data_IF_926968189086
#
_entry.id   IF_926968189086
#
_cell.length_a   1.000
_cell.length_b   1.000
_cell.length_c   1.000
_cell.angle_alpha   90.00
_cell.angle_beta   90.00
_cell.angle_gamma   90.00
#
_symmetry.space_group_name_H-M   'P 1'
#
loop_
_entity.id
_entity.type
_entity.pdbx_description
1 polymer ?
#
# COMPACT_ATOMS: atom_id res chain seq x y z
N UNK A 1 -15.64 3.44 23.60
CA UNK A 1 -16.48 4.27 24.18
C UNK A 1 -17.61 5.16 24.30
N UNK A 2 -16.93 6.51 23.08
CA UNK A 2 -18.42 7.24 22.84
C UNK A 2 -19.41 6.40 21.77
N UNK A 3 -19.33 5.70 21.12
CA UNK A 3 -20.08 4.80 20.07
C UNK A 3 -21.22 4.47 20.78
N UNK A 4 -21.04 3.55 22.25
CA UNK A 4 -22.21 3.33 23.23
C UNK A 4 -23.10 4.72 23.20
N UNK A 5 -22.90 5.93 23.25
CA UNK A 5 -23.38 6.86 23.93
C UNK A 5 -24.06 7.90 22.50
N UNK A 6 -23.72 7.21 21.63
CA UNK A 6 -24.32 8.30 20.40
C UNK A 6 -24.65 7.35 19.33
N UNK A 7 -25.34 7.31 18.23
CA UNK A 7 -26.26 6.41 17.49
C UNK A 7 -24.88 6.42 15.92
N UNK A 8 -24.48 5.72 15.53
CA UNK A 8 -23.41 5.57 15.00
C UNK A 8 -23.60 6.63 13.42
N UNK A 9 -25.04 6.58 13.24
CA UNK A 9 -24.99 8.04 11.65
C UNK A 9 -24.97 9.37 12.50
N UNK A 10 -24.86 9.47 13.68
CA UNK A 10 -24.81 10.79 14.21
C UNK A 10 -23.67 11.46 14.93
N UNK A 11 -22.23 10.75 14.66
CA UNK A 11 -21.25 10.93 15.04
C UNK A 11 -20.40 11.15 14.17
N UNK A 12 -19.32 11.32 14.13
CA UNK A 12 -17.59 11.32 13.34
C UNK A 12 -16.57 11.86 14.27
N UNK A 13 -15.73 11.00 14.79
CA UNK A 13 -14.54 11.45 15.29
C UNK A 13 -13.20 11.54 14.70
N UNK A 14 -12.29 12.62 15.19
CA UNK A 14 -11.20 13.02 14.62
C UNK A 14 -10.25 12.58 15.35
N UNK A 15 -9.37 11.68 15.06
CA UNK A 15 -8.36 11.29 15.81
C UNK A 15 -6.64 11.46 15.74
N UNK A 16 -6.04 12.10 16.81
CA UNK A 16 -4.97 12.48 16.56
C UNK A 16 -3.86 11.47 17.07
N UNK A 17 -3.01 11.42 16.40
CA UNK A 17 -1.87 10.67 16.81
C UNK A 17 -0.38 11.44 16.36
N UNK A 18 0.41 10.83 17.32
CA UNK A 18 1.62 11.43 17.90
C UNK A 18 2.37 9.93 16.24
N UNK A 19 3.38 10.53 16.01
CA UNK A 19 4.50 9.84 15.01
C UNK A 19 4.83 8.41 15.52
N UNK A 20 4.69 7.99 16.54
CA UNK A 20 5.39 6.99 16.88
C UNK A 20 5.08 5.63 15.30
N UNK A 21 6.76 4.73 16.32
CA UNK A 21 7.14 3.80 15.13
C UNK A 21 5.68 2.67 15.45
N UNK A 22 5.04 2.47 16.34
CA UNK A 22 3.74 1.43 16.62
C UNK A 22 2.55 1.88 15.62
N UNK A 23 2.27 3.50 15.10
CA UNK A 23 1.58 3.65 14.50
C UNK A 23 1.90 3.27 13.01
N UNK A 24 2.89 3.17 12.38
CA UNK A 24 3.44 2.80 10.89
C UNK A 24 3.24 1.73 10.30
N UNK A 25 2.76 1.19 11.27
CA UNK A 25 2.26 -0.94 11.18
C UNK A 25 1.16 -0.88 9.68
N UNK A 26 1.97 -1.24 8.75
CA UNK A 26 0.92 -1.38 7.62
C UNK A 26 -0.17 -2.70 7.69
N UNK A 27 -1.31 -3.13 6.98
CA UNK A 27 -1.63 -4.31 7.32
C UNK A 27 -1.00 -5.29 6.51
N UNK A 28 -0.99 -7.01 6.96
CA UNK A 28 -0.58 -8.02 6.64
C UNK A 28 -0.38 -8.37 5.09
N UNK A 29 -1.70 -7.58 4.02
CA UNK A 29 -1.57 -7.70 2.88
C UNK A 29 -1.42 -6.49 2.10
N UNK A 30 -1.38 -5.51 2.55
CA UNK A 30 -0.64 -4.27 2.06
C UNK A 30 0.27 -4.06 0.78
N UNK A 31 0.17 -3.66 -0.02
CA UNK A 31 1.34 -3.47 -1.43
C UNK A 31 2.11 -2.89 -1.16
N UNK A 32 3.17 -4.35 -0.85
CA UNK A 32 4.93 -3.73 -0.60
C UNK A 32 6.17 -4.13 -1.69
N UNK A 33 6.30 -3.46 -2.37
CA UNK A 33 7.33 -3.84 -2.92
C UNK A 33 8.60 -4.44 -2.61
N UNK A 34 9.26 -4.91 -1.60
CA UNK A 34 10.04 -4.99 -0.57
C UNK A 34 9.46 -6.50 -0.68
N UNK A 35 8.30 -7.03 -0.35
CA UNK A 35 7.59 -8.09 -0.15
C UNK A 35 7.78 -9.37 -1.20
N UNK A 36 7.56 -8.66 -2.17
CA UNK A 36 7.77 -9.17 -3.84
C UNK A 36 8.80 -9.63 -4.46
N UNK A 37 8.87 -10.70 -5.28
CA UNK A 37 10.03 -11.57 -5.78
C UNK A 37 9.89 -11.15 -7.22
N UNK A 38 11.16 -11.25 -8.01
CA UNK A 38 10.91 -10.54 -9.25
C UNK A 38 9.80 -11.53 -10.09
N UNK A 39 9.76 -12.74 -10.08
CA UNK A 39 9.13 -13.78 -10.74
C UNK A 39 8.15 -14.05 -9.89
N UNK A 40 7.07 -15.43 -10.19
CA UNK A 40 6.25 -15.91 -9.12
C UNK A 40 6.58 -16.98 -8.16
N UNK A 41 7.83 -17.00 -7.54
CA UNK A 41 8.25 -17.88 -6.94
C UNK A 41 8.62 -17.48 -5.71
N UNK A 42 9.43 -18.49 -4.48
CA UNK A 42 9.96 -18.11 -3.38
C UNK A 42 8.88 -17.61 -2.26
N UNK A 43 9.46 -17.21 -1.20
CA UNK A 43 8.82 -16.27 -0.11
C UNK A 43 8.57 -14.77 -0.58
N UNK A 44 7.26 -15.26 -0.83
CA UNK A 44 6.73 -13.67 -0.98
C UNK A 44 4.89 -13.44 -0.14
N UNK A 45 4.75 -12.07 -0.10
CA UNK A 45 3.49 -11.67 0.98
C UNK A 45 2.22 -11.99 0.06
N UNK A 46 0.68 -12.53 0.52
CA UNK A 46 -0.11 -12.15 0.08
C UNK A 46 -0.43 -10.73 -0.12
N UNK A 47 -0.48 -10.47 -1.05
CA UNK A 47 -1.13 -8.66 -1.30
C UNK A 47 -2.43 -8.51 -1.61
N UNK A 48 -3.47 -7.61 -1.10
CA UNK A 48 -4.53 -7.44 -1.57
C UNK A 48 -4.45 -6.87 -2.96
N UNK A 49 -6.10 -6.80 -3.51
CA UNK A 49 -6.24 -6.59 -5.47
C UNK A 49 -5.96 -4.62 -5.21
N UNK A 50 -5.30 -4.50 -6.37
CA UNK A 50 -5.34 -2.81 -6.40
C UNK A 50 -6.17 -2.56 -7.48
N UNK A 51 -6.29 -1.13 -7.95
CA UNK A 51 -6.53 -0.36 -8.52
C UNK A 51 -6.22 0.34 -9.25
N UNK A 52 -5.65 0.47 -10.72
CA UNK A 52 -3.95 1.19 -11.27
C UNK A 52 -4.66 1.97 -12.30
N UNK A 53 -4.19 3.34 -12.65
CA UNK A 53 -4.31 4.13 -13.65
C UNK A 53 -3.76 3.61 -14.99
N UNK A 54 -4.34 2.79 -15.81
CA UNK A 54 -3.82 2.71 -17.13
C UNK A 54 -3.16 3.89 -18.21
N UNK A 55 -1.85 3.98 -18.30
CA UNK A 55 -1.86 5.29 -18.71
C UNK A 55 -1.77 5.18 -20.35
N UNK A 56 -2.05 4.04 -21.26
CA UNK A 56 -2.27 4.17 -22.56
C UNK A 56 -4.38 4.58 -22.93
N UNK A 57 -4.32 3.93 -21.81
CA UNK A 57 -5.94 3.68 -21.86
C UNK A 57 -6.58 4.91 -21.41
N UNK A 58 -5.85 5.55 -20.50
CA UNK A 58 -6.47 6.58 -19.41
C UNK A 58 -7.89 5.83 -18.19
N UNK A 59 -8.02 4.75 -18.26
CA UNK A 59 -8.89 3.56 -17.64
C UNK A 59 -8.15 3.20 -16.25
N UNK A 60 -9.17 3.27 -15.06
CA UNK A 60 -8.70 2.65 -14.02
C UNK A 60 -9.28 1.49 -14.12
N UNK A 61 -7.86 -0.02 -13.83
CA UNK A 61 -8.06 -1.06 -14.01
C UNK A 61 -7.99 -2.19 -12.82
N UNK A 62 -8.69 -3.19 -12.85
CA UNK A 62 -8.36 -3.50 -11.11
C UNK A 62 -7.01 -4.42 -11.58
N UNK A 63 -5.71 -4.88 -10.60
CA UNK A 63 -5.28 -5.98 -10.33
C UNK A 63 -5.00 -7.09 -9.23
N UNK A 64 -5.14 -7.78 -9.38
CA UNK A 64 -4.61 -9.07 -8.29
C UNK A 64 -3.65 -9.28 -8.77
N UNK A 65 -3.19 -9.70 -7.44
CA UNK A 65 -1.50 -9.80 -6.96
C UNK A 65 -1.26 -11.42 -6.75
N UNK A 66 -2.49 -12.22 -7.15
CA UNK A 66 -2.16 -13.34 -7.45
C UNK A 66 -2.71 -14.18 -8.56
N UNK A 67 -1.89 -14.69 -9.16
CA UNK A 67 -2.53 -15.38 -10.51
C UNK A 67 -4.01 -16.24 -10.52
N UNK A 68 -4.95 -16.52 -11.58
CA UNK A 68 -6.15 -17.04 -11.44
C UNK A 68 -5.95 -18.95 -11.41
N UNK A 69 -7.03 -19.23 -10.37
CA UNK A 69 -6.69 -20.89 -10.59
C UNK A 69 -6.27 -21.50 -12.05
N UNK A 70 -6.91 -20.39 -13.09
CA UNK A 70 -7.28 -21.25 -14.42
C UNK A 70 -5.98 -20.93 -15.44
N UNK A 71 -4.75 -20.16 -14.52
CA UNK A 71 -3.54 -19.68 -15.18
C UNK A 71 -2.46 -20.98 -15.49
N UNK A 72 -2.08 -21.62 -16.69
CA UNK A 72 -1.45 -22.17 -16.83
C UNK A 72 -0.17 -22.65 -16.57
N UNK A 73 0.73 -21.79 -15.90
CA UNK A 73 1.58 -22.14 -15.40
C UNK A 73 2.44 -21.91 -14.14
N UNK A 74 0.92 -21.03 -13.73
CA UNK A 74 1.40 -20.63 -12.09
C UNK A 74 0.25 -20.45 -11.65
N UNK A 75 -0.86 -21.47 -11.56
CA UNK A 75 -1.89 -21.51 -11.33
C UNK A 75 -2.41 -20.81 -9.55
N UNK A 76 -3.10 -19.96 -8.85
CA UNK A 76 -3.14 -19.74 -7.50
C UNK A 76 -1.63 -18.73 -6.88
N UNK A 77 -0.53 -18.65 -7.73
CA UNK A 77 0.67 -18.30 -7.22
C UNK A 77 0.50 -17.09 -7.28
N UNK A 78 1.28 -16.06 -6.67
CA UNK A 78 1.55 -14.80 -5.98
C UNK A 78 2.48 -14.28 -8.14
N UNK A 79 2.28 -13.08 -8.09
CA UNK A 79 2.24 -12.02 -9.09
C UNK A 79 4.09 -12.00 -8.80
N UNK A 80 4.92 -12.00 -9.25
CA UNK A 80 6.29 -11.16 -9.18
C UNK A 80 5.87 -9.86 -9.77
N UNK A 81 6.83 -9.04 -9.32
CA UNK A 81 7.14 -7.54 -9.64
C UNK A 81 7.03 -7.37 -11.72
N UNK A 82 7.61 -8.50 -12.22
CA UNK A 82 7.52 -8.32 -13.69
C UNK A 82 6.12 -8.66 -14.24
N UNK A 83 5.27 -9.71 -13.81
CA UNK A 83 3.97 -9.32 -14.35
C UNK A 83 2.90 -8.27 -13.88
N UNK A 84 3.13 -8.09 -12.95
CA UNK A 84 2.66 -7.06 -12.34
C UNK A 84 2.54 -5.80 -13.09
N UNK A 85 4.27 -5.44 -13.41
CA UNK A 85 4.75 -4.11 -14.08
C UNK A 85 4.50 -4.38 -15.56
N UNK A 86 4.41 -5.72 -16.16
CA UNK A 86 3.94 -6.14 -17.40
C UNK A 86 2.59 -5.54 -17.40
N UNK A 87 1.46 -5.94 -16.76
CA UNK A 87 -0.07 -5.55 -16.62
C UNK A 87 -0.37 -4.21 -16.68
N UNK A 88 0.51 -3.22 -15.54
CA UNK A 88 0.57 -2.05 -15.77
C UNK A 88 1.25 -1.01 -17.01
N UNK A 89 2.16 -1.97 -18.01
CA UNK A 89 2.31 -1.43 -19.61
C UNK A 89 3.32 -0.63 -19.16
N UNK A 90 4.03 -1.15 -17.88
CA UNK A 90 5.68 -0.27 -17.51
C UNK A 90 6.68 -1.37 -17.44
N UNK A 91 6.88 -2.52 -17.70
CA UNK A 91 7.92 -3.70 -17.90
C UNK A 91 8.81 -3.12 -18.93
N UNK A 92 9.87 -3.22 -18.76
CA UNK A 92 11.00 -3.05 -19.85
C UNK A 92 12.55 -4.27 -19.61
N UNK A 93 12.72 -4.42 -21.19
CA UNK A 93 13.36 -5.94 -20.87
C UNK A 93 14.99 -5.36 -19.80
N UNK A 94 15.46 -6.38 -18.89
CA UNK A 94 16.96 -5.88 -18.55
C UNK A 94 16.40 -5.28 -17.16
N UNK A 95 14.91 -5.23 -16.71
CA UNK A 95 14.90 -4.48 -15.41
C UNK A 95 15.19 -5.18 -14.62
N UNK A 96 16.29 -4.85 -13.36
CA UNK A 96 16.73 -5.46 -12.02
C UNK A 96 15.97 -5.69 -10.88
N UNK A 97 15.53 -6.88 -10.12
CA UNK A 97 14.95 -6.64 -8.89
C UNK A 97 14.94 -5.17 -8.13
N UNK A 98 16.08 -5.13 -7.76
CA UNK A 98 16.48 -3.64 -6.81
C UNK A 98 18.13 -3.12 -7.18
N UNK A 99 17.93 -1.88 -7.31
CA UNK A 99 19.13 -1.35 -7.41
C UNK A 99 20.22 -0.77 -6.20
N UNK A 100 20.85 -0.59 -5.61
CA UNK A 100 21.99 0.13 -4.70
C UNK A 100 21.69 1.78 -4.50
N UNK A 101 21.16 2.03 -5.61
CA UNK A 101 21.32 4.02 -5.58
C UNK A 101 20.08 3.85 -6.06
N UNK A 102 19.03 4.59 -5.11
CA UNK A 102 17.71 4.60 -4.83
C UNK A 102 17.10 5.98 -5.70
N UNK A 103 17.13 5.57 -7.11
CA UNK A 103 17.02 6.79 -8.10
C UNK A 103 15.64 6.60 -8.41
N UNK A 104 14.49 7.53 -8.92
CA UNK A 104 13.33 7.38 -9.24
C UNK A 104 13.18 6.47 -10.46
N UNK A 105 12.53 4.99 -10.95
CA UNK A 105 12.93 4.26 -11.88
C UNK A 105 13.49 3.61 -12.05
N UNK A 106 14.89 3.58 -11.18
CA UNK A 106 15.99 2.49 -11.75
C UNK A 106 15.87 1.07 -11.63
N UNK A 107 14.83 0.32 -11.33
CA UNK A 107 14.85 -1.29 -11.21
C UNK A 107 13.29 -1.66 -10.60
N UNK A 108 12.95 -2.36 -11.26
CA UNK A 108 11.45 -2.87 -10.76
C UNK A 108 11.32 -2.56 -9.39
N UNK A 109 11.09 -2.32 -8.27
CA UNK A 109 11.36 -2.37 -7.17
C UNK A 109 10.92 -0.59 -7.35
N UNK A 110 11.95 0.32 -7.37
CA UNK A 110 11.39 1.84 -7.39
C UNK A 110 10.53 2.00 -8.56
N UNK A 111 10.36 1.20 -9.57
CA UNK A 111 9.46 1.78 -10.42
C UNK A 111 7.79 1.08 -10.09
N UNK A 112 7.71 0.25 -9.52
CA UNK A 112 6.23 -0.03 -9.02
C UNK A 112 6.13 0.25 -7.43
N UNK A 113 7.23 0.52 -6.64
CA UNK A 113 6.99 1.29 -5.08
C UNK A 113 5.98 2.61 -5.51
N UNK A 114 6.95 3.79 -6.62
CA UNK A 114 6.47 5.43 -7.04
C UNK A 114 4.98 4.80 -7.59
N UNK A 115 4.00 4.11 -8.15
CA UNK A 115 2.78 4.22 -8.52
C UNK A 115 2.02 4.41 -7.06
N UNK A 116 0.91 5.36 -7.76
CA UNK A 116 -0.13 6.12 -7.01
C UNK A 116 -0.81 5.06 -5.99
N UNK A 117 -0.95 3.96 -6.76
CA UNK A 117 -1.37 2.81 -5.71
C UNK A 117 -0.90 1.91 -4.43
N UNK A 118 0.09 1.97 -5.34
CA UNK A 118 1.53 1.51 -3.85
C UNK A 118 1.63 2.37 -2.77
N UNK A 119 1.65 4.41 -3.49
CA UNK A 119 1.98 5.13 -2.23
C UNK A 119 1.02 5.36 -1.93
N UNK A 120 -0.31 5.02 -2.19
CA UNK A 120 -1.61 5.35 -1.41
C UNK A 120 -1.72 4.29 -0.84
N UNK A 121 -1.36 3.00 -0.03
CA UNK A 121 -1.64 2.71 0.95
C UNK A 121 -1.39 3.07 2.22
N UNK A 122 -2.84 2.91 2.92
CA UNK A 122 -2.78 3.84 4.26
C UNK A 122 -1.78 2.54 5.34
N UNK A 123 -1.53 3.03 6.77
CA UNK A 123 -1.22 2.20 7.89
C UNK A 123 -2.51 1.74 8.58
N UNK A 124 -2.11 0.33 8.95
CA UNK A 124 -3.73 -0.29 9.62
C UNK A 124 -4.42 0.57 10.68
N UNK A 125 -3.64 1.23 11.33
CA UNK A 125 -4.26 2.21 12.01
C UNK A 125 -5.21 3.15 11.54
N UNK A 126 -4.86 3.72 10.56
CA UNK A 126 -5.70 4.76 9.36
C UNK A 126 -6.65 3.85 8.48
N UNK A 127 -6.44 2.62 8.35
CA UNK A 127 -7.58 1.82 7.84
C UNK A 127 -8.70 1.86 8.78
N UNK A 128 -8.57 0.95 9.54
CA UNK A 128 -9.20 0.34 10.70
C UNK A 128 -10.27 1.83 11.16
N UNK A 129 -10.06 3.06 11.55
CA UNK A 129 -10.59 4.27 11.76
C UNK A 129 -10.96 4.88 10.74
N UNK A 130 -10.98 4.77 9.46
CA UNK A 130 -11.29 5.04 8.61
C UNK A 130 -12.39 4.14 8.37
N UNK A 131 -12.39 3.36 8.30
CA UNK A 131 -13.60 1.90 8.04
C UNK A 131 -14.90 2.35 9.03
N UNK A 132 -14.42 2.15 10.27
CA UNK A 132 -15.54 2.84 11.57
C UNK A 132 -16.24 3.99 10.96
N UNK A 133 -15.80 5.29 9.80
CA UNK A 133 -16.36 5.98 9.84
C UNK A 133 -15.55 7.14 10.52
N UNK A 134 -14.66 6.98 10.65
CA UNK A 134 -13.58 8.55 11.88
C UNK A 134 -12.57 8.98 10.97
N UNK A 135 -12.10 10.16 11.11
CA UNK A 135 -10.62 10.68 10.36
C UNK A 135 -9.94 10.37 11.84
N UNK A 136 -8.27 10.62 10.68
CA UNK A 136 -7.08 10.74 11.05
C UNK A 136 -6.49 11.68 10.98
N UNK A 137 -5.49 12.11 11.63
CA UNK A 137 -5.15 13.29 11.53
C UNK A 137 -3.13 12.77 12.35
N UNK A 138 -2.26 12.69 11.62
CA UNK A 138 -0.76 12.99 12.17
C UNK A 138 -0.16 13.91 12.26
N UNK A 139 0.48 14.12 13.36
CA UNK A 139 1.46 15.34 13.51
C UNK A 139 3.05 15.15 12.69
N UNK A 140 3.25 15.72 12.37
CA UNK A 140 4.47 16.01 11.33
C UNK A 140 5.37 15.31 12.32
N UNK A 141 6.91 14.65 12.31
CA UNK A 141 7.88 13.93 12.76
C UNK A 141 8.84 14.95 12.97
N UNK A 142 8.89 15.28 14.26
CA UNK A 142 10.42 15.84 14.85
C UNK A 142 9.94 17.12 15.57
N UNK A 143 8.60 17.75 15.09
CA UNK A 143 7.86 18.89 16.07
C UNK A 143 6.89 18.24 16.75
N UNK A 144 7.55 18.57 17.57
CA UNK A 144 6.61 18.06 19.71
C UNK A 144 6.19 19.35 19.80
N UNK A 145 6.76 20.47 19.68
CA UNK A 145 6.55 21.51 19.92
C UNK A 145 4.64 21.82 19.11
N UNK A 146 4.04 20.95 18.05
CA UNK A 146 3.29 21.35 17.10
C UNK A 146 1.97 19.48 18.29
N UNK A 147 2.54 19.22 19.01
CA UNK A 147 1.85 17.67 19.59
C UNK A 147 0.97 18.46 20.63
N UNK A 148 -0.27 18.39 20.96
CA UNK A 148 -0.89 19.15 21.83
C UNK A 148 -0.78 17.98 23.15
N UNK A 149 -0.70 16.46 22.82
CA UNK A 149 -0.60 15.35 24.09
C UNK A 149 0.81 15.88 25.01
N UNK A 150 1.82 16.44 24.12
CA UNK A 150 3.32 16.40 25.29
C UNK A 150 3.20 17.55 26.42
N UNK A 151 1.79 18.78 26.08
CA UNK A 151 2.14 20.15 26.89
C UNK A 151 1.42 19.43 28.23
N UNK A 152 1.56 19.01 28.69
CA UNK A 152 1.09 17.92 30.00
C UNK A 152 1.77 16.88 30.66
#
# INVERSE_FOLDING_TARGET
MFELLYPPESYAALFFFDNATSHACFAPDTLWTKAMNLDPRGDQTYMCTTTFLDIHTGIFKTQSMVFSADYDKYPNQLKGLREVLKEQSLWQTGLRLDCKDKHNACCAWCLLDVQPDFQSQKGRLQEEIEHQGHSVVFYPKFHCELNWIEYY
#
